data_IF_660034661769
#
_entry.id   IF_660034661769
#
_cell.length_a   1.000
_cell.length_b   1.000
_cell.length_c   1.000
_cell.angle_alpha   90.00
_cell.angle_beta   90.00
_cell.angle_gamma   90.00
#
_symmetry.space_group_name_H-M   'P 1'
#
loop_
_entity.id
_entity.type
_entity.pdbx_description
1 polymer ?
#
# COMPACT_ATOMS: atom_id res chain seq x y z
N UNK A 1 -4.22 -7.44 16.67
CA UNK A 1 -3.72 -8.32 16.04
C UNK A 1 -2.38 -6.97 15.35
N UNK A 2 -1.53 -7.74 14.99
CA UNK A 2 -0.13 -7.39 14.67
C UNK A 2 0.07 -6.37 13.17
N UNK A 3 0.70 -5.60 13.13
CA UNK A 3 0.21 -4.69 11.74
C UNK A 3 1.69 -5.56 10.94
N UNK A 4 1.04 -5.95 9.69
CA UNK A 4 2.20 -5.95 8.74
C UNK A 4 2.57 -4.84 8.02
N UNK A 5 3.88 -4.72 8.51
CA UNK A 5 5.08 -3.58 7.65
C UNK A 5 5.50 -4.31 6.20
N UNK A 6 5.80 -3.71 5.71
CA UNK A 6 6.50 -4.30 4.71
C UNK A 6 8.33 -4.25 5.06
N UNK A 7 8.16 -6.04 4.35
CA UNK A 7 9.39 -6.68 4.50
C UNK A 7 10.87 -5.69 3.89
N UNK A 8 10.65 -4.78 3.21
CA UNK A 8 11.74 -3.88 2.59
C UNK A 8 12.05 -2.66 2.98
N UNK A 9 12.85 -2.72 3.07
CA UNK A 9 13.93 -1.21 3.37
C UNK A 9 13.80 -0.37 2.11
N UNK A 10 13.20 0.52 1.75
CA UNK A 10 13.23 1.01 0.73
C UNK A 10 13.42 2.28 0.63
N UNK A 11 14.34 3.73 0.32
CA UNK A 11 14.25 5.27 0.47
C UNK A 11 12.80 5.41 0.06
N UNK A 12 12.49 6.96 0.73
CA UNK A 12 11.61 7.05 0.68
C UNK A 12 9.99 7.07 0.70
N UNK A 13 10.42 5.33 2.00
CA UNK A 13 9.05 4.73 2.96
C UNK A 13 8.11 6.02 3.29
N UNK A 14 6.97 5.26 2.42
CA UNK A 14 5.29 6.16 3.42
C UNK A 14 5.31 5.74 4.72
N UNK A 15 5.97 4.83 5.25
CA UNK A 15 5.40 4.61 6.85
C UNK A 15 4.48 5.59 7.49
N UNK A 16 5.36 6.65 7.65
CA UNK A 16 5.36 7.84 8.77
C UNK A 16 3.90 8.24 8.04
N UNK A 17 3.88 8.48 6.94
CA UNK A 17 2.42 9.11 6.01
C UNK A 17 1.38 8.44 5.71
N UNK A 18 1.26 7.07 5.97
CA UNK A 18 0.28 6.28 6.07
C UNK A 18 -0.99 7.02 7.20
N UNK A 19 -0.75 7.77 8.01
CA UNK A 19 -1.62 8.19 8.86
C UNK A 19 -2.45 9.47 7.96
N UNK A 20 -2.09 9.86 6.70
CA UNK A 20 -2.20 10.81 6.59
C UNK A 20 -3.24 10.76 5.38
N UNK A 21 -2.61 9.32 4.70
CA UNK A 21 -2.86 8.86 3.22
C UNK A 21 -4.07 8.02 3.28
N UNK A 22 -4.48 7.37 4.47
CA UNK A 22 -5.33 5.94 4.57
C UNK A 22 -6.69 6.61 4.81
N UNK A 23 -6.90 7.86 5.59
CA UNK A 23 -7.88 9.20 5.52
C UNK A 23 -8.72 9.27 4.04
N UNK A 24 -7.97 9.67 3.12
CA UNK A 24 -8.02 9.77 2.04
C UNK A 24 -8.75 8.85 0.32
N UNK A 25 -8.28 7.95 1.23
CA UNK A 25 -9.22 6.71 0.13
C UNK A 25 -10.29 6.67 0.33
N UNK A 26 -11.60 6.14 -0.86
CA UNK A 26 -12.68 6.20 -0.88
C UNK A 26 -12.48 4.64 0.29
N UNK A 27 -14.03 4.75 0.99
CA UNK A 27 -14.57 4.05 1.40
C UNK A 27 -15.44 2.99 0.89
N UNK A 28 -15.51 2.84 -0.40
CA UNK A 28 -16.23 2.24 -1.11
C UNK A 28 -15.19 1.71 -2.45
N UNK A 29 -13.78 1.53 -2.21
CA UNK A 29 -12.99 1.24 -2.97
C UNK A 29 -12.57 -0.14 -3.44
N UNK A 30 -12.51 -0.63 -4.51
CA UNK A 30 -12.92 -2.05 -5.33
C UNK A 30 -11.93 -2.55 -6.13
N UNK A 31 -10.84 -1.65 -6.65
CA UNK A 31 -9.65 -2.35 -7.09
C UNK A 31 -8.45 -0.55 -6.62
N UNK A 32 -7.47 -1.62 -6.41
CA UNK A 32 -5.98 -0.55 -5.92
C UNK A 32 -4.99 -0.26 -6.79
N UNK A 33 -4.16 0.52 -6.85
CA UNK A 33 -3.36 0.96 -7.84
C UNK A 33 -2.07 1.50 -7.30
N UNK A 34 -0.84 0.81 -7.60
CA UNK A 34 -0.13 1.52 -6.98
C UNK A 34 1.16 1.44 -8.07
N UNK A 35 1.31 2.78 -8.91
CA UNK A 35 2.52 2.54 -9.99
C UNK A 35 3.97 2.82 -9.62
N UNK A 36 3.99 3.19 -8.28
CA UNK A 36 5.09 3.71 -7.73
C UNK A 36 5.06 2.69 -6.29
N UNK A 37 5.22 1.29 -6.28
CA UNK A 37 5.52 0.54 -4.90
C UNK A 37 6.95 1.03 -4.27
N UNK A 38 7.90 0.63 -4.81
CA UNK A 38 9.01 1.49 -3.82
C UNK A 38 8.60 0.59 -2.78
N UNK A 39 8.58 0.39 -1.42
CA UNK A 39 8.68 -0.12 -0.27
C UNK A 39 7.85 -0.76 0.21
N UNK A 40 6.54 -0.45 -0.62
CA UNK A 40 4.68 -0.99 -0.70
C UNK A 40 4.52 -0.99 1.00
N UNK A 41 4.20 0.12 1.41
CA UNK A 41 4.02 0.82 2.88
C UNK A 41 2.56 0.92 2.93
N UNK A 42 2.20 2.16 1.66
CA UNK A 42 0.84 1.68 1.18
C UNK A 42 -0.22 0.67 0.75
N UNK A 43 0.41 -0.01 0.14
CA UNK A 43 -0.16 -1.07 -0.37
C UNK A 43 -0.49 -2.14 1.00
N UNK A 44 0.52 -2.15 1.59
CA UNK A 44 0.30 -3.34 3.11
C UNK A 44 -0.81 -2.72 4.01
N UNK A 45 -0.66 -1.03 4.14
CA UNK A 45 -1.92 -0.86 5.07
C UNK A 45 -2.96 -0.57 4.73
N UNK A 46 -3.06 -0.24 3.30
CA UNK A 46 -4.57 -0.61 2.72
C UNK A 46 -5.02 -1.83 2.42
N UNK A 47 -4.57 -3.24 2.50
CA UNK A 47 -4.74 -4.23 2.14
C UNK A 47 -4.94 -4.79 3.26
N UNK A 48 -4.44 -4.50 4.66
CA UNK A 48 -5.13 -4.83 6.26
C UNK A 48 -6.41 -3.98 5.97
N UNK A 49 -6.76 -2.84 6.00
CA UNK A 49 -7.89 -2.19 5.61
C UNK A 49 -8.86 -2.30 5.14
N UNK A 50 -8.17 -2.73 3.80
CA UNK A 50 -9.43 -2.94 2.88
C UNK A 50 -9.62 -4.33 2.02
N UNK A 51 -9.16 -4.73 3.04
CA UNK A 51 -9.12 -6.20 2.39
C UNK A 51 -9.86 -6.88 1.74
N UNK A 52 -11.03 -6.78 2.72
CA UNK A 52 -12.39 -7.49 2.59
C UNK A 52 -13.07 -7.01 1.50
N UNK A 53 -13.18 -5.50 0.95
CA UNK A 53 -13.81 -4.87 0.41
C UNK A 53 -13.03 -5.16 -1.43
N UNK A 54 -11.49 -4.96 -1.21
CA UNK A 54 -10.64 -5.08 -2.91
C UNK A 54 -10.50 -6.07 -3.10
N UNK A 55 -10.71 -6.38 -4.11
CA UNK A 55 -10.95 -7.77 -5.11
C UNK A 55 -9.53 -7.95 -5.89
N UNK A 56 -8.80 -6.70 -6.52
CA UNK A 56 -7.89 -6.61 -7.47
C UNK A 56 -7.00 -5.67 -6.67
N UNK A 57 -5.66 -5.87 -7.08
CA UNK A 57 -4.29 -5.20 -6.78
C UNK A 57 -3.51 -4.81 -7.71
N UNK A 58 -3.38 -3.88 -8.56
CA UNK A 58 -2.21 -3.54 -9.07
C UNK A 58 -1.11 -2.95 -8.64
N UNK A 59 -0.17 -3.46 -8.84
CA UNK A 59 1.21 -2.80 -8.26
C UNK A 59 2.46 -3.30 -9.35
N UNK A 60 2.96 -1.93 -9.30
CA UNK A 60 3.85 -1.50 -10.44
C UNK A 60 5.37 -0.64 -9.48
N UNK A 61 6.39 -1.27 -10.07
CA UNK A 61 7.57 -0.34 -10.09
C UNK A 61 8.27 -0.20 -10.93
N UNK A 62 8.88 0.94 -11.39
CA UNK A 62 10.09 0.98 -12.92
C UNK A 62 11.52 0.14 -12.23
N UNK A 63 11.91 0.04 -11.28
CA UNK A 63 12.85 -0.90 -10.50
C UNK A 63 12.73 -2.10 -11.42
N UNK A 64 12.97 -2.73 -11.97
CA UNK A 64 12.97 -4.38 -12.18
C UNK A 64 13.41 -5.49 -11.13
N UNK A 65 14.44 -5.01 -10.72
CA UNK A 65 14.92 -5.93 -9.21
C UNK A 65 13.91 -5.93 -7.80
N UNK A 66 13.23 -5.10 -7.84
CA UNK A 66 12.12 -4.76 -6.47
C UNK A 66 10.85 -5.80 -7.18
#
# INVERSE_FOLDING_TARGET
>A
MSKIKSPLRYPGGKSRAIKQILPQIPVNIREYREPFFGGGSVFFAVKQLFGQQIKTYWINDLNYDL
#
